data_IF_842509924225
#
_entry.id   IF_842509924225
#
_cell.length_a   1.000
_cell.length_b   1.000
_cell.length_c   1.000
_cell.angle_alpha   90.00
_cell.angle_beta   90.00
_cell.angle_gamma   90.00
#
_symmetry.space_group_name_H-M   'P 1'
#
loop_
_entity.id
_entity.type
_entity.pdbx_description
1 polymer ?
#
# COMPACT_ATOMS: atom_id res chain seq x y z
N UNK A 1 -4.31 9.28 -16.87
CA UNK A 1 -4.10 9.17 -15.31
C UNK A 1 -4.06 7.75 -15.15
N UNK A 2 -2.71 7.50 -14.94
CA UNK A 2 -1.69 6.52 -14.80
C UNK A 2 -2.35 5.61 -13.06
N UNK A 3 -2.46 4.45 -13.14
CA UNK A 3 -3.03 3.49 -11.97
C UNK A 3 -3.07 2.31 -12.13
N UNK A 4 -1.06 2.00 -12.14
CA UNK A 4 -0.91 0.58 -11.74
C UNK A 4 -1.50 -0.32 -10.67
N UNK A 5 -1.63 -1.17 -10.71
CA UNK A 5 -1.14 -1.74 -8.92
C UNK A 5 -0.30 -3.46 -9.66
N UNK A 6 0.73 -3.50 -8.93
CA UNK A 6 1.16 -5.14 -9.20
C UNK A 6 1.79 -5.48 -7.70
N UNK A 7 1.85 -7.02 -7.79
CA UNK A 7 2.26 -7.78 -6.63
C UNK A 7 3.97 -8.24 -6.88
N UNK A 8 4.25 -8.17 -5.92
CA UNK A 8 6.10 -8.72 -6.00
C UNK A 8 6.13 -9.37 -4.87
N UNK A 9 7.09 -10.40 -4.71
CA UNK A 9 8.09 -10.67 -3.38
C UNK A 9 9.48 -10.15 -3.44
N UNK A 10 9.28 -9.71 -2.06
CA UNK A 10 10.80 -9.08 -1.54
C UNK A 10 11.43 -10.22 -1.11
N UNK A 11 12.74 -10.04 -1.22
CA UNK A 11 13.66 -10.73 -0.67
C UNK A 11 14.85 -10.52 0.58
N UNK A 12 14.82 -11.06 1.32
CA UNK A 12 16.35 -11.40 2.35
C UNK A 12 17.60 -11.49 1.58
N UNK A 13 18.90 -10.89 1.86
CA UNK A 13 20.07 -10.94 1.18
C UNK A 13 20.26 -12.83 1.05
N UNK A 14 19.58 -13.36 1.98
CA UNK A 14 19.90 -15.07 2.24
C UNK A 14 18.96 -15.78 0.89
N UNK A 15 17.70 -15.62 0.44
CA UNK A 15 16.93 -15.43 -0.14
C UNK A 15 16.36 -16.28 0.26
N UNK A 16 16.17 -17.03 1.73
CA UNK A 16 15.53 -17.73 2.75
C UNK A 16 13.95 -16.83 2.60
N UNK A 17 13.76 -15.68 3.30
CA UNK A 17 12.55 -15.16 3.56
C UNK A 17 11.69 -14.19 2.18
N UNK A 18 11.21 -14.46 1.99
CA UNK A 18 9.69 -14.20 1.14
C UNK A 18 8.63 -13.39 1.80
N UNK A 19 8.50 -11.89 1.53
CA UNK A 19 7.33 -11.00 2.15
C UNK A 19 6.69 -11.09 0.68
N UNK A 20 5.11 -10.70 1.00
CA UNK A 20 4.18 -10.52 0.49
C UNK A 20 3.93 -8.96 -0.25
N UNK A 21 4.27 -8.28 -0.98
CA UNK A 21 4.13 -6.92 -1.72
C UNK A 21 3.03 -6.03 -2.47
N UNK A 22 2.89 -5.43 -2.52
CA UNK A 22 1.73 -4.97 -3.36
C UNK A 22 1.98 -3.50 -3.28
N UNK A 23 2.25 -2.92 -5.04
CA UNK A 23 2.22 -1.58 -4.88
C UNK A 23 1.38 -0.99 -5.57
N UNK A 24 0.96 0.14 -5.56
CA UNK A 24 -0.01 0.68 -6.02
C UNK A 24 0.61 2.31 -6.26
N UNK A 25 0.88 2.84 -7.83
CA UNK A 25 1.26 4.55 -7.88
C UNK A 25 -0.29 5.02 -8.26
N UNK A 26 -0.05 6.44 -7.95
CA UNK A 26 -0.64 7.44 -8.34
C UNK A 26 0.15 8.60 -9.26
N UNK A 27 -0.24 8.90 -9.89
CA UNK A 27 -0.34 10.41 -10.08
C UNK A 27 -0.24 11.75 -9.63
N UNK A 28 -0.96 11.12 -8.59
CA UNK A 28 -1.65 12.83 -7.78
C UNK A 28 -1.81 11.94 -6.60
N UNK A 29 -1.62 12.85 -5.27
CA UNK A 29 -2.44 12.37 -3.63
C UNK A 29 -4.35 12.08 -3.94
N UNK A 30 -4.19 10.81 -4.01
CA UNK A 30 -5.96 10.28 -4.19
C UNK A 30 -6.25 9.11 -3.93
N UNK A 31 -7.53 8.90 -3.57
CA UNK A 31 -7.75 7.43 -2.51
C UNK A 31 -7.27 6.34 -3.68
N UNK A 32 -6.81 5.12 -2.91
CA UNK A 32 -7.04 4.02 -3.38
C UNK A 32 -7.68 3.11 -3.21
N UNK A 33 -7.89 2.20 -4.09
CA UNK A 33 -8.82 1.31 -4.36
C UNK A 33 -8.72 0.13 -3.92
N UNK A 34 -8.86 -0.55 -3.01
CA UNK A 34 -9.09 -1.89 -2.14
C UNK A 34 -9.65 -2.82 -2.58
N UNK A 35 -10.72 -2.57 -3.52
CA UNK A 35 -11.65 -3.70 -3.96
C UNK A 35 -13.03 -3.78 -3.61
N UNK A 36 -13.67 -5.04 -3.89
CA UNK A 36 -15.07 -5.44 -3.62
C UNK A 36 -15.41 -5.68 -1.99
N UNK A 37 -14.39 -6.68 -1.44
CA UNK A 37 -13.73 -7.43 -0.13
C UNK A 37 -12.60 -6.90 -0.01
N UNK A 38 -12.77 -6.42 1.66
CA UNK A 38 -11.31 -6.00 2.32
C UNK A 38 -10.66 -7.19 2.33
N UNK A 39 -11.45 -8.38 2.85
CA UNK A 39 -10.83 -9.77 3.13
C UNK A 39 -10.27 -10.47 1.78
N UNK A 40 -10.01 -10.03 1.03
CA UNK A 40 -9.28 -10.49 -0.38
C UNK A 40 -7.85 -10.01 -0.57
N UNK A 41 -7.68 -8.85 0.03
CA UNK A 41 -6.37 -8.90 0.42
C UNK A 41 -5.42 -9.67 0.82
N UNK A 42 -3.95 -10.07 0.51
CA UNK A 42 -3.26 -11.06 0.60
C UNK A 42 -2.07 -10.89 1.25
N UNK A 43 -1.43 -9.54 0.51
CA UNK A 43 0.22 -9.34 0.52
C UNK A 43 0.01 -8.32 1.71
N UNK A 44 1.37 -8.92 2.56
CA UNK A 44 1.63 -8.45 4.27
C UNK A 44 2.36 -6.97 4.15
N UNK A 45 2.62 -6.21 2.70
CA UNK A 45 2.88 -5.16 2.66
C UNK A 45 2.01 -4.39 1.58
N UNK A 46 1.64 -2.99 1.80
CA UNK A 46 1.31 -2.17 0.71
C UNK A 46 2.11 -0.97 0.47
N UNK A 47 2.61 -0.99 -0.71
CA UNK A 47 3.61 0.71 -0.62
C UNK A 47 2.38 1.42 -1.56
N UNK A 48 2.21 2.49 -1.23
CA UNK A 48 1.28 3.56 -1.89
C UNK A 48 2.74 4.52 -2.59
N UNK A 49 2.72 4.47 -3.84
CA UNK A 49 3.82 5.88 -4.51
C UNK A 49 2.41 6.80 -4.54
N UNK A 50 2.68 8.02 -4.59
CA UNK A 50 1.82 9.55 -5.13
C UNK A 50 3.32 10.09 -5.76
N UNK A 51 2.80 11.26 -6.80
CA UNK A 51 3.62 11.98 -7.45
C UNK A 51 4.14 11.01 -8.21
N UNK A 52 3.97 9.47 -8.87
CA UNK A 52 4.90 8.75 -9.78
C UNK A 52 4.97 9.04 -10.99
N UNK A 53 4.74 10.20 -11.34
CA UNK A 53 5.48 10.97 -12.88
C UNK A 53 6.07 11.98 -12.49
N UNK A 54 6.14 12.50 -11.24
CA UNK A 54 7.37 13.47 -10.93
C UNK A 54 8.70 13.38 -10.62
N UNK A 55 9.67 14.24 -10.68
CA UNK A 55 10.85 13.95 -9.80
C UNK A 55 10.98 13.25 -8.72
N UNK A 56 10.27 13.30 -7.72
CA UNK A 56 10.31 13.03 -6.61
C UNK A 56 8.86 12.55 -6.21
N UNK A 57 8.56 11.09 -6.48
CA UNK A 57 7.68 10.05 -5.79
C UNK A 57 7.89 10.08 -4.42
N UNK A 58 6.83 10.20 -3.64
CA UNK A 58 6.68 9.61 -2.48
C UNK A 58 6.14 8.15 -1.92
N UNK A 59 6.85 7.28 -1.38
CA UNK A 59 6.14 6.55 -0.61
C UNK A 59 5.58 6.38 0.69
N UNK A 60 4.56 5.67 0.71
CA UNK A 60 3.95 4.94 2.03
C UNK A 60 3.81 3.70 2.06
N UNK A 61 4.48 3.39 3.03
CA UNK A 61 4.59 1.84 3.42
C UNK A 61 3.65 1.24 4.45
N UNK A 62 3.18 0.57 4.40
CA UNK A 62 1.74 0.23 5.56
C UNK A 62 2.07 -1.22 5.20
N UNK A 63 1.62 -1.78 6.52
CA UNK A 63 0.90 -3.31 6.81
C UNK A 63 -0.76 -3.62 6.28
N UNK A 64 -0.57 -4.84 5.79
CA UNK A 64 -1.94 -5.24 5.70
C UNK A 64 -3.15 -4.77 6.95
N UNK A 65 -2.36 -4.94 8.16
CA UNK A 65 -3.48 -4.75 9.39
C UNK A 65 -4.07 -3.03 9.22
N UNK A 66 -2.70 -1.92 9.20
CA UNK A 66 -3.01 -1.01 9.15
C UNK A 66 -4.08 -0.24 8.04
N UNK A 67 -3.93 -1.00 6.89
CA UNK A 67 -4.81 -0.65 5.29
C UNK A 67 -5.73 -1.36 5.71
N UNK A 68 -6.11 -2.31 6.36
CA UNK A 68 -7.98 -2.93 7.30
C UNK A 68 -8.12 -1.88 8.16
N UNK A 69 -7.37 -1.66 8.52
CA UNK A 69 -8.04 -0.84 10.24
C UNK A 69 -8.54 0.51 10.03
N UNK A 70 -7.77 1.26 8.54
CA UNK A 70 -8.14 2.25 7.89
C UNK A 70 -9.01 2.34 6.67
N UNK A 71 -9.62 1.30 6.25
CA UNK A 71 -10.32 1.63 5.07
C UNK A 71 -11.82 1.43 5.37
N UNK A 72 -12.24 2.04 4.38
CA UNK A 72 -13.89 2.83 4.35
C UNK A 72 -14.38 1.99 3.17
N UNK A 73 -15.92 1.66 3.40
CA UNK A 73 -16.56 1.19 2.33
C UNK A 73 -17.71 2.27 1.74
N UNK A 74 -17.62 2.14 0.73
CA UNK A 74 -19.33 3.10 0.20
C UNK A 74 -19.95 2.77 1.04
N UNK A 75 -21.41 3.94 1.04
CA UNK A 75 -22.04 3.95 2.24
C UNK A 75 -23.24 2.77 2.15
N UNK A 76 -23.43 2.46 0.58
CA UNK A 76 -24.26 1.72 0.78
C UNK A 76 -24.27 0.58 0.56
N UNK A 77 -22.77 -0.36 0.55
CA UNK A 77 -22.09 -1.17 0.68
C UNK A 77 -21.40 -1.41 -0.89
N UNK A 78 -20.18 -1.51 -1.22
CA UNK A 78 -19.42 -1.24 -2.39
C UNK A 78 -17.75 -1.52 -2.44
N UNK A 79 -17.48 -0.42 -3.34
CA UNK A 79 -15.91 -0.57 -3.11
C UNK A 79 -15.47 0.00 -1.62
N UNK A 80 -14.21 -0.60 -0.95
CA UNK A 80 -13.30 -0.18 -0.18
C UNK A 80 -12.50 0.70 -0.73
N UNK A 81 -12.03 1.42 0.01
CA UNK A 81 -11.14 2.53 -0.22
C UNK A 81 -9.87 3.04 0.95
N UNK A 82 -8.83 3.01 0.51
CA UNK A 82 -8.18 4.39 1.36
C UNK A 82 -7.59 5.62 1.37
N UNK A 83 -8.43 6.34 1.54
CA UNK A 83 -8.11 7.72 1.63
C UNK A 83 -6.66 7.93 2.38
N UNK A 84 -6.35 9.85 1.42
CA UNK A 84 -5.39 10.33 1.61
C UNK A 84 -4.56 10.70 2.92
N UNK A 85 -6.03 10.82 3.65
CA UNK A 85 -5.14 10.98 5.22
C UNK A 85 -4.94 9.59 6.15
N UNK A 86 -5.53 8.62 5.55
CA UNK A 86 -5.09 7.32 6.14
C UNK A 86 -3.71 7.29 5.81
N UNK A 87 -3.17 7.37 4.84
CA UNK A 87 -1.48 7.05 4.34
C UNK A 87 -0.48 7.81 4.68
N UNK A 88 -1.11 9.53 4.33
CA UNK A 88 -0.37 10.69 4.29
C UNK A 88 0.32 10.72 5.24
N UNK A 89 0.89 9.88 5.99
CA UNK A 89 1.16 10.36 7.55
C UNK A 89 2.26 10.03 7.38
N UNK A 90 3.13 10.90 8.36
CA UNK A 90 4.90 10.90 8.78
C UNK A 90 5.33 9.82 8.92
N UNK A 91 4.69 8.20 10.04
CA UNK A 91 4.91 7.22 10.22
C UNK A 91 5.06 6.26 9.14
N UNK A 92 4.29 6.79 7.95
CA UNK A 92 4.30 6.11 6.97
C UNK A 92 4.88 6.08 5.98
N UNK A 93 5.38 7.59 5.90
CA UNK A 93 6.34 7.81 4.76
C UNK A 93 7.60 7.89 4.36
N UNK A 94 8.12 7.20 3.40
CA UNK A 94 9.58 6.64 3.08
C UNK A 94 9.84 5.96 4.26
N UNK A 95 9.07 4.93 4.69
CA UNK A 95 9.05 4.42 6.01
C UNK A 95 9.65 2.74 6.09
N UNK A 96 10.60 2.51 4.66
CA UNK A 96 10.97 1.42 4.09
C UNK A 96 11.83 0.87 5.31
N UNK A 97 12.36 1.09 6.62
CA UNK A 97 12.88 0.50 7.60
C UNK A 97 11.87 -0.34 8.69
N UNK A 98 10.74 0.01 8.11
CA UNK A 98 9.51 -0.91 9.15
C UNK A 98 9.79 -2.27 8.46
N UNK A 99 10.24 -2.82 7.04
CA UNK A 99 10.31 -3.65 6.13
C UNK A 99 11.17 -4.85 7.23
N UNK A 100 10.97 -5.77 8.27
CA UNK A 100 11.50 -6.49 8.71
C UNK A 100 11.46 -8.06 8.11
N UNK A 101 12.34 -8.77 7.73
CA UNK A 101 11.85 -10.58 7.95
C UNK A 101 11.47 -10.84 9.45
N UNK A 102 9.92 -11.41 9.44
CA UNK A 102 9.57 -11.48 10.23
C UNK A 102 10.18 -12.60 10.99
N UNK A 103 10.62 -12.97 12.23
CA UNK A 103 11.64 -14.46 11.76
C UNK A 103 10.64 -16.14 12.63
#
# INVERSE_FOLDING_TARGET
MLRSSTSHFVVNDAENIFLGMRSKALSKRLAVGLGMRIDDLRSDWRIITVRANADEPICYVMTLAEIRASAKQDRNGGAWWLDPPAYDRDEFREAWGRIVATT
#
